data_IF_947738858161
#
_entry.id   IF_947738858161
#
_cell.length_a   1.000
_cell.length_b   1.000
_cell.length_c   1.000
_cell.angle_alpha   90.00
_cell.angle_beta   90.00
_cell.angle_gamma   90.00
#
_symmetry.space_group_name_H-M   'P 1'
#
loop_
_entity.id
_entity.type
_entity.pdbx_description
1 polymer ?
#
# COMPACT_ATOMS: atom_id res chain seq x y z
N UNK A 1 12.16 -5.33 35.80
CA UNK A 1 12.65 -6.16 34.62
C UNK A 1 14.23 -6.14 34.33
N UNK A 2 14.44 -7.27 34.11
CA UNK A 2 16.19 -7.55 33.71
C UNK A 2 15.99 -7.97 32.25
N UNK A 3 16.08 -6.76 31.26
CA UNK A 3 15.45 -6.41 29.98
C UNK A 3 17.19 -7.82 29.22
N UNK A 4 18.74 -7.36 29.87
CA UNK A 4 19.40 -8.75 28.90
C UNK A 4 19.30 -9.88 29.50
N UNK A 5 18.35 -10.32 30.48
CA UNK A 5 18.06 -11.61 31.08
C UNK A 5 16.81 -12.06 29.64
N UNK A 6 15.96 -11.24 29.83
CA UNK A 6 14.62 -11.27 29.18
C UNK A 6 14.92 -11.50 27.45
N UNK A 7 16.10 -10.53 27.24
CA UNK A 7 16.38 -11.03 25.52
C UNK A 7 17.49 -12.13 25.75
N UNK A 8 18.25 -12.70 26.21
CA UNK A 8 18.96 -14.02 26.56
C UNK A 8 17.49 -15.02 26.47
N UNK A 9 16.90 -14.80 27.44
CA UNK A 9 16.04 -16.00 27.63
C UNK A 9 15.22 -16.10 26.11
N UNK A 10 14.49 -14.87 25.30
CA UNK A 10 13.90 -14.73 24.24
C UNK A 10 14.89 -15.90 23.04
N UNK A 11 16.15 -15.23 23.10
CA UNK A 11 16.93 -15.44 21.88
C UNK A 11 17.45 -17.12 21.76
N UNK A 12 17.08 -17.99 22.79
CA UNK A 12 17.14 -19.02 23.43
C UNK A 12 16.07 -19.60 23.19
N UNK A 13 14.78 -19.24 22.99
CA UNK A 13 13.60 -19.54 23.27
C UNK A 13 13.16 -19.48 21.37
N UNK A 14 14.04 -18.57 20.65
CA UNK A 14 13.91 -18.57 19.31
C UNK A 14 14.66 -19.18 18.40
N UNK A 15 14.66 -20.28 19.09
CA UNK A 15 16.25 -21.37 18.90
C UNK A 15 18.11 -20.65 18.25
N UNK A 16 17.92 -19.69 18.90
CA UNK A 16 19.62 -19.10 18.97
C UNK A 16 19.71 -17.50 17.53
N UNK A 17 21.07 -17.06 18.03
CA UNK A 17 21.62 -16.19 16.65
C UNK A 17 21.16 -16.77 15.37
N UNK A 18 21.20 -17.73 15.30
CA UNK A 18 21.35 -18.34 13.77
C UNK A 18 20.09 -18.43 13.14
N UNK A 19 19.25 -18.56 13.81
CA UNK A 19 17.89 -18.71 13.38
C UNK A 19 16.81 -17.27 13.16
N UNK A 20 17.64 -16.49 13.46
CA UNK A 20 17.15 -14.96 13.14
C UNK A 20 17.64 -14.47 11.85
N UNK A 21 16.75 -14.01 10.87
CA UNK A 21 17.71 -13.44 9.89
C UNK A 21 17.12 -11.75 9.38
N UNK A 22 16.34 -11.15 10.39
CA UNK A 22 15.97 -9.48 10.62
C UNK A 22 15.40 -9.43 11.69
N UNK A 23 15.78 -8.46 12.51
CA UNK A 23 15.63 -7.90 14.12
C UNK A 23 15.01 -5.92 13.54
N UNK A 24 13.23 -5.59 13.59
CA UNK A 24 13.18 -4.37 14.31
C UNK A 24 12.30 -4.49 15.44
N UNK A 25 11.96 -3.37 15.83
CA UNK A 25 10.74 -2.57 16.47
C UNK A 25 9.80 -2.04 16.22
N UNK A 26 8.71 -1.72 16.42
CA UNK A 26 7.46 -0.64 16.41
C UNK A 26 6.97 -0.05 17.47
N UNK A 27 6.52 0.69 18.02
CA UNK A 27 6.11 1.21 19.02
C UNK A 27 5.31 0.32 19.96
N UNK A 28 5.44 -0.96 20.10
CA UNK A 28 4.74 -2.14 20.86
C UNK A 28 5.25 -3.27 20.92
N UNK A 29 5.43 -3.89 19.87
CA UNK A 29 5.79 -5.14 18.86
C UNK A 29 7.25 -5.18 18.65
N UNK A 30 8.07 -6.41 19.19
CA UNK A 30 9.22 -7.05 18.35
C UNK A 30 8.66 -7.33 17.64
N UNK A 31 9.41 -7.27 16.15
CA UNK A 31 8.94 -7.76 14.76
C UNK A 31 10.32 -8.56 14.53
N UNK A 32 10.37 -9.96 14.07
CA UNK A 32 11.89 -10.81 13.45
C UNK A 32 11.36 -11.56 12.43
N UNK A 33 12.06 -12.20 11.61
CA UNK A 33 11.99 -12.89 10.73
C UNK A 33 12.99 -14.03 10.89
N UNK A 34 12.34 -15.00 10.84
CA UNK A 34 13.04 -16.69 11.26
C UNK A 34 13.36 -17.10 10.02
N UNK A 35 14.90 -18.01 10.47
CA UNK A 35 14.79 -19.16 8.96
C UNK A 35 14.15 -20.21 9.36
N UNK A 36 13.88 -20.49 10.89
CA UNK A 36 12.74 -21.92 10.81
C UNK A 36 12.08 -21.42 11.86
N UNK A 37 10.89 -21.90 11.74
CA UNK A 37 9.42 -21.33 12.73
C UNK A 37 9.45 -22.71 13.71
N UNK A 38 10.34 -23.89 13.32
CA UNK A 38 9.43 -24.97 13.72
C UNK A 38 10.69 -24.89 15.43
N UNK A 39 11.71 -24.27 15.38
CA UNK A 39 12.64 -23.98 16.90
C UNK A 39 12.13 -22.68 17.49
N UNK A 40 11.22 -22.18 16.89
CA UNK A 40 10.48 -21.29 18.23
C UNK A 40 9.63 -21.67 19.08
N UNK A 41 9.92 -21.85 20.54
CA UNK A 41 9.32 -21.88 21.37
C UNK A 41 7.96 -21.34 22.07
N UNK A 42 6.83 -21.07 20.93
CA UNK A 42 5.86 -20.22 21.48
C UNK A 42 5.53 -20.51 22.57
N UNK A 43 4.99 -21.74 23.65
CA UNK A 43 4.18 -21.63 24.62
C UNK A 43 5.24 -20.85 26.06
N UNK A 44 6.75 -20.85 25.90
CA UNK A 44 7.33 -20.40 26.90
C UNK A 44 7.87 -18.66 26.37
N UNK A 45 7.72 -18.44 25.45
CA UNK A 45 7.65 -16.85 24.61
C UNK A 45 6.35 -16.39 25.17
N UNK A 46 5.27 -16.85 25.25
CA UNK A 46 3.73 -16.36 25.65
C UNK A 46 4.01 -16.14 27.65
N UNK A 47 4.52 -17.40 28.11
CA UNK A 47 4.91 -17.17 29.88
C UNK A 47 6.14 -16.16 29.49
N UNK A 48 6.72 -15.55 29.13
CA UNK A 48 7.78 -14.87 29.38
C UNK A 48 7.85 -13.41 30.06
N UNK A 49 8.22 -13.10 31.17
CA UNK A 49 8.35 -11.72 31.31
C UNK A 49 8.18 -10.47 30.80
N UNK A 50 7.01 -9.62 30.26
CA UNK A 50 6.55 -8.75 29.83
C UNK A 50 6.18 -8.97 28.86
N UNK A 51 5.81 -10.14 27.67
CA UNK A 51 4.86 -10.45 26.95
C UNK A 51 3.98 -10.17 26.84
N UNK A 52 2.76 -9.48 25.92
CA UNK A 52 1.65 -9.02 26.06
C UNK A 52 0.86 -10.39 25.20
N UNK A 53 1.64 -10.96 24.05
CA UNK A 53 1.07 -12.08 23.02
C UNK A 53 2.15 -12.36 22.01
N UNK A 54 1.81 -13.12 21.36
CA UNK A 54 2.64 -13.27 19.98
C UNK A 54 1.23 -13.76 19.02
N UNK A 55 2.49 -13.48 17.80
CA UNK A 55 1.50 -13.92 16.62
C UNK A 55 2.59 -13.40 15.47
N UNK A 56 1.78 -14.78 14.21
CA UNK A 56 2.47 -14.80 13.23
C UNK A 56 2.02 -14.24 12.04
N UNK A 57 2.32 -13.07 11.28
CA UNK A 57 2.42 -12.53 10.08
C UNK A 57 2.90 -12.20 9.41
N UNK A 58 2.79 -12.28 8.16
CA UNK A 58 3.20 -12.22 6.91
C UNK A 58 4.74 -12.68 6.36
N UNK A 59 5.26 -13.71 7.22
CA UNK A 59 6.39 -14.30 7.53
C UNK A 59 7.18 -14.02 8.41
N UNK A 60 6.70 -13.08 9.32
CA UNK A 60 7.49 -12.32 10.46
C UNK A 60 6.81 -12.98 11.88
N UNK A 61 7.91 -13.32 12.92
CA UNK A 61 7.01 -13.36 14.10
C UNK A 61 7.14 -12.26 15.30
N UNK A 62 6.24 -12.00 15.55
CA UNK A 62 5.57 -10.37 15.75
C UNK A 62 5.97 -10.91 17.94
N UNK A 63 6.04 -10.04 18.63
CA UNK A 63 5.74 -10.52 19.92
C UNK A 63 5.51 -8.76 20.53
N UNK A 64 4.47 -9.11 21.87
CA UNK A 64 4.11 -7.69 21.81
C UNK A 64 4.53 -7.41 23.79
N UNK A 65 5.48 -6.39 23.99
CA UNK A 65 5.95 -6.38 25.56
C UNK A 65 5.04 -4.59 25.43
N UNK A 66 4.90 -3.77 24.61
CA UNK A 66 3.89 -2.92 24.92
C UNK A 66 4.77 -1.12 24.74
N UNK A 67 4.55 -0.93 24.94
CA UNK A 67 5.43 0.82 24.81
C UNK A 67 6.43 1.17 25.93
N UNK A 68 7.71 1.46 25.18
CA UNK A 68 8.81 1.31 26.13
C UNK A 68 9.84 0.40 26.18
N UNK A 69 8.97 -0.63 26.63
CA UNK A 69 9.57 -2.35 27.01
C UNK A 69 10.27 -2.70 25.88
N UNK A 70 9.73 -2.34 24.85
CA UNK A 70 9.89 -2.96 23.52
C UNK A 70 11.48 -2.34 22.74
N UNK A 71 11.34 -1.37 23.11
CA UNK A 71 12.93 -0.42 22.49
C UNK A 71 14.14 -1.00 24.01
N UNK A 72 13.52 -1.67 25.16
CA UNK A 72 15.17 -1.87 25.58
C UNK A 72 15.49 -3.39 25.32
N UNK A 73 13.93 -4.25 25.22
CA UNK A 73 14.52 -5.58 24.98
C UNK A 73 14.84 -5.68 23.28
N UNK A 74 14.92 -4.80 22.03
CA UNK A 74 15.15 -5.12 21.31
C UNK A 74 16.57 -4.54 21.47
N UNK A 75 17.00 -3.47 21.75
CA UNK A 75 18.39 -2.81 21.82
C UNK A 75 19.20 -4.06 22.87
N UNK A 76 18.50 -5.05 23.71
CA UNK A 76 19.83 -5.85 23.84
C UNK A 76 19.64 -7.17 23.35
N UNK A 77 18.56 -7.22 22.36
CA UNK A 77 18.72 -8.55 21.50
C UNK A 77 19.75 -8.25 20.11
N UNK A 78 19.67 -6.43 19.43
CA UNK A 78 20.64 -6.57 19.03
C UNK A 78 22.01 -6.62 19.61
N UNK A 79 22.26 -5.91 20.69
CA UNK A 79 23.98 -6.43 21.33
C UNK A 79 23.97 -8.17 20.80
N UNK A 80 23.41 -9.11 21.83
CA UNK A 80 23.39 -10.60 21.58
C UNK A 80 23.76 -10.62 20.11
N UNK A 81 22.97 -10.80 19.44
CA UNK A 81 23.08 -11.21 18.12
C UNK A 81 23.92 -10.59 16.92
N UNK A 82 24.23 -9.38 17.06
CA UNK A 82 25.05 -8.47 16.29
C UNK A 82 24.79 -7.94 15.06
N UNK A 83 23.40 -7.77 14.95
CA UNK A 83 22.41 -7.41 14.10
C UNK A 83 22.16 -6.12 13.84
N UNK A 84 22.48 -5.02 13.04
CA UNK A 84 21.95 -3.59 13.03
C UNK A 84 20.83 -3.44 12.96
N UNK A 85 20.21 -2.28 13.12
CA UNK A 85 18.92 -2.17 13.68
C UNK A 85 18.20 -2.08 11.82
N UNK A 86 17.14 -2.87 11.98
CA UNK A 86 16.41 -2.96 10.43
C UNK A 86 15.25 -2.01 10.48
N UNK A 87 14.85 -1.59 9.45
CA UNK A 87 13.68 -0.77 9.39
C UNK A 87 12.38 -2.21 9.68
N UNK A 88 11.22 -2.11 9.78
CA UNK A 88 10.10 -3.19 9.45
C UNK A 88 9.79 -3.40 8.32
N UNK A 89 10.09 -2.76 7.24
CA UNK A 89 10.12 -3.09 6.07
C UNK A 89 11.18 -4.14 5.81
N UNK A 90 12.04 -3.91 5.70
CA UNK A 90 13.71 -5.13 6.12
C UNK A 90 13.09 -5.68 6.80
N UNK A 91 12.93 -6.14 7.49
CA UNK A 91 12.27 -7.19 8.47
C UNK A 91 10.95 -8.16 8.07
N UNK A 92 10.29 -7.33 7.08
CA UNK A 92 9.53 -7.87 6.07
C UNK A 92 9.84 -8.64 5.23
N UNK A 93 10.34 -8.24 4.62
CA UNK A 93 11.74 -8.57 3.18
C UNK A 93 12.12 -10.30 3.43
N UNK A 94 13.06 -10.16 4.36
CA UNK A 94 13.35 -11.34 5.21
C UNK A 94 12.63 -12.21 5.31
N UNK A 95 11.49 -12.12 6.14
CA UNK A 95 10.15 -13.08 6.29
C UNK A 95 9.81 -13.64 4.77
N UNK A 96 9.46 -13.07 3.65
CA UNK A 96 8.50 -13.00 2.67
C UNK A 96 9.55 -14.36 2.07
N UNK A 97 10.99 -14.72 2.19
CA UNK A 97 11.26 -15.95 1.31
C UNK A 97 10.61 -16.92 1.38
N UNK A 98 9.71 -17.21 2.72
CA UNK A 98 8.88 -18.43 2.94
C UNK A 98 7.70 -18.10 2.66
N UNK A 99 7.24 -16.83 2.20
CA UNK A 99 5.60 -16.63 1.77
C UNK A 99 5.97 -17.95 0.08
N UNK A 100 3.99 -18.51 0.04
CA UNK A 100 3.70 -19.09 -1.17
C UNK A 100 3.70 -17.93 -2.19
N UNK A 101 3.75 -18.68 -3.85
CA UNK A 101 3.90 -17.64 -4.64
C UNK A 101 2.52 -16.94 -4.62
N UNK A 102 1.47 -17.21 -4.50
CA UNK A 102 0.13 -16.93 -4.11
C UNK A 102 0.18 -15.61 -2.72
N UNK A 103 0.78 -15.72 -1.75
CA UNK A 103 1.22 -14.91 -0.78
C UNK A 103 2.19 -13.40 -1.44
N UNK A 104 3.09 -13.76 -1.77
CA UNK A 104 4.21 -13.28 -2.46
C UNK A 104 3.20 -12.14 -3.54
N UNK A 105 2.51 -12.55 -4.82
CA UNK A 105 1.91 -11.96 -5.51
C UNK A 105 0.50 -10.89 -4.45
N UNK A 106 0.01 -11.36 -3.86
CA UNK A 106 -1.15 -10.67 -2.50
C UNK A 106 0.08 -9.40 -1.95
N UNK A 107 1.10 -10.00 -1.25
CA UNK A 107 2.38 -8.87 -0.74
C UNK A 107 2.22 -7.86 -1.62
N UNK A 108 2.84 -8.36 -3.21
CA UNK A 108 3.49 -7.53 -4.31
C UNK A 108 2.46 -6.00 -4.26
N UNK A 109 1.19 -6.82 -4.81
CA UNK A 109 0.00 -5.78 -4.79
C UNK A 109 -0.19 -5.17 -3.41
N UNK A 110 0.14 -5.26 -2.18
CA UNK A 110 -0.44 -4.74 -1.05
C UNK A 110 1.00 -3.23 -0.84
N UNK A 111 1.95 -4.07 -1.14
CA UNK A 111 2.75 -3.33 -1.37
C UNK A 111 2.74 -1.67 -2.28
N UNK A 112 2.53 -2.10 -3.41
CA UNK A 112 1.95 -1.05 -4.31
C UNK A 112 0.64 -0.04 -3.52
N UNK A 113 -0.22 -0.68 -3.13
CA UNK A 113 -1.10 -0.38 -2.96
C UNK A 113 -0.96 1.28 -1.23
N UNK A 114 -0.15 0.45 -0.53
CA UNK A 114 0.46 0.85 0.52
C UNK A 114 0.11 2.68 0.52
N UNK A 115 1.18 2.84 0.21
CA UNK A 115 1.51 4.35 0.02
C UNK A 115 0.14 5.02 -0.75
N UNK A 116 -0.26 4.50 -1.57
CA UNK A 116 -1.77 5.29 -2.26
C UNK A 116 -2.79 5.12 -1.17
N UNK A 117 -3.18 4.52 -0.28
CA UNK A 117 -4.21 4.71 0.79
C UNK A 117 -4.59 5.93 1.54
N UNK A 118 -3.49 6.77 2.11
CA UNK A 118 -4.26 7.76 2.67
C UNK A 118 -4.43 8.67 1.99
N UNK A 119 -4.51 9.12 0.41
CA UNK A 119 -4.82 9.84 -0.38
C UNK A 119 -6.17 9.33 -0.80
N UNK A 120 -6.51 7.76 -0.53
CA UNK A 120 -8.27 7.56 -1.46
C UNK A 120 -8.86 7.61 -0.35
N UNK A 121 -8.11 7.33 1.34
CA UNK A 121 -9.07 7.37 2.47
C UNK A 121 -9.62 8.96 2.53
N UNK A 122 -8.06 9.55 2.31
CA UNK A 122 -8.77 11.43 2.21
C UNK A 122 -9.96 11.86 1.34
N UNK A 123 -9.24 10.91 0.02
CA UNK A 123 -10.81 11.42 -1.00
C UNK A 123 -11.95 11.02 -0.83
N UNK A 124 -11.70 9.46 -0.17
CA UNK A 124 -13.35 8.89 -0.12
C UNK A 124 -14.08 9.82 1.28
N UNK A 125 -13.37 9.97 2.38
CA UNK A 125 -13.90 10.54 3.23
C UNK A 125 -14.89 12.10 2.93
N UNK A 126 -13.80 12.96 2.08
CA UNK A 126 -14.30 14.17 1.57
C UNK A 126 -15.07 13.93 0.66
N UNK A 127 -15.46 13.03 -0.63
CA UNK A 127 -16.24 12.68 -1.37
C UNK A 127 -17.63 11.90 -0.16
N UNK A 128 -17.54 11.32 0.65
CA UNK A 128 -18.38 11.37 2.02
C UNK A 128 -19.27 12.89 2.19
N UNK A 129 -18.28 13.20 2.40
CA UNK A 129 -18.73 14.81 2.79
C UNK A 129 -19.60 15.52 2.21
N UNK A 130 -19.11 15.40 0.67
CA UNK A 130 -19.63 16.00 -0.99
C UNK A 130 -21.41 15.42 -0.89
N UNK A 131 -21.47 14.17 -1.06
CA UNK A 131 -22.39 13.57 -0.67
C UNK A 131 -23.85 13.86 0.01
N UNK A 132 -22.96 13.97 1.35
CA UNK A 132 -24.05 15.18 2.66
C UNK A 132 -24.50 16.09 1.89
N UNK A 133 -23.65 16.86 1.62
CA UNK A 133 -24.20 18.27 1.14
C UNK A 133 -24.99 18.18 0.11
N UNK A 134 -24.98 17.22 -1.16
CA UNK A 134 -25.59 17.42 -2.29
C UNK A 134 -26.73 16.06 -2.44
N UNK A 135 -26.78 15.76 -1.48
CA UNK A 135 -28.01 14.12 -1.26
C UNK A 135 -29.35 15.08 -1.28
N UNK A 136 -30.15 15.32 -2.02
CA UNK A 136 -31.52 15.61 -1.80
C UNK A 136 -32.52 14.43 -0.81
N UNK A 137 -33.12 15.30 -0.17
CA UNK A 137 -34.37 14.39 0.50
C UNK A 137 -33.33 13.72 2.08
N UNK A 138 -32.38 14.15 2.55
CA UNK A 138 -31.26 13.96 3.81
C UNK A 138 -31.10 14.14 4.62
N UNK A 139 -31.57 15.85 4.12
CA UNK A 139 -31.63 16.72 5.73
C UNK A 139 -32.70 17.58 5.61
N UNK A 140 -33.24 17.93 4.23
CA UNK A 140 -34.82 18.99 3.82
C UNK A 140 -35.27 17.73 3.01
N UNK A 141 -36.38 17.59 3.00
CA UNK A 141 -37.40 17.17 2.43
C UNK A 141 -37.52 17.64 1.24
N UNK A 142 -37.27 16.94 -0.09
CA UNK A 142 -37.34 17.29 -1.31
C UNK A 142 -36.25 18.34 -1.88
N UNK A 143 -35.15 18.50 -1.25
CA UNK A 143 -33.69 19.45 -1.12
C UNK A 143 -33.14 19.05 -0.93
N UNK A 144 -31.47 19.39 -1.30
CA UNK A 144 -30.39 19.14 -0.68
C UNK A 144 -29.98 20.47 0.30
N UNK A 145 -28.75 20.22 0.61
CA UNK A 145 -28.53 21.53 1.45
C UNK A 145 -27.64 22.89 0.93
N UNK A 146 -27.11 22.34 -0.61
CA UNK A 146 -26.78 22.95 -1.28
C UNK A 146 -27.61 23.67 -2.12
N UNK A 147 -29.42 23.02 -2.60
CA UNK A 147 -30.02 23.73 -2.59
C UNK A 147 -30.76 24.87 -1.73
N UNK A 148 -30.57 24.38 -0.38
CA UNK A 148 -31.72 25.23 0.47
C UNK A 148 -30.35 26.74 1.06
N UNK A 149 -29.46 26.19 0.73
CA UNK A 149 -27.97 27.82 0.44
C UNK A 149 -26.95 27.47 -0.76
N UNK A 150 -27.55 28.25 -1.63
CA UNK A 150 -26.85 28.35 -2.80
C UNK A 150 -25.40 28.83 -2.56
N UNK A 151 -25.02 29.71 -1.95
CA UNK A 151 -23.53 30.01 -1.19
C UNK A 151 -22.38 28.73 -1.12
N UNK A 152 -22.75 27.32 -0.19
CA UNK A 152 -22.03 26.60 -0.44
C UNK A 152 -22.14 25.91 -1.55
N UNK A 153 -22.37 26.25 -2.78
CA UNK A 153 -22.10 24.89 -3.79
C UNK A 153 -21.11 25.07 -4.42
N UNK A 154 -20.65 26.58 -4.39
CA UNK A 154 -18.97 26.41 -5.18
C UNK A 154 -18.24 25.53 -3.70
N UNK A 155 -17.96 25.70 -2.53
CA UNK A 155 -17.45 25.02 -1.75
C UNK A 155 -17.51 23.84 -1.65
N UNK A 156 -18.73 23.18 -1.95
CA UNK A 156 -19.22 21.22 -2.08
C UNK A 156 -18.50 21.13 -3.69
N UNK A 157 -18.53 21.91 -5.18
CA UNK A 157 -17.83 21.67 -6.08
C UNK A 157 -16.27 21.83 -5.67
N UNK A 158 -15.57 22.59 -5.00
CA UNK A 158 -14.64 22.42 -4.66
C UNK A 158 -14.27 21.18 -3.61
N UNK A 159 -14.48 20.68 -2.71
CA UNK A 159 -14.71 19.57 -2.32
C UNK A 159 -14.55 18.43 -3.21
N UNK A 160 -15.59 18.42 -4.12
CA UNK A 160 -15.25 17.31 -4.90
C UNK A 160 -14.33 16.90 -5.75
N UNK A 161 -14.12 18.44 -6.04
CA UNK A 161 -12.73 18.34 -6.70
C UNK A 161 -11.30 17.75 -6.60
N UNK A 162 -11.14 18.08 -5.04
CA UNK A 162 -10.37 17.84 -3.91
C UNK A 162 -10.87 16.15 -3.62
N UNK A 163 -11.86 15.61 -3.65
CA UNK A 163 -12.45 14.37 -3.07
C UNK A 163 -12.17 13.25 -4.14
N UNK A 164 -12.06 13.72 -5.42
CA UNK A 164 -11.80 12.97 -6.68
C UNK A 164 -10.25 12.74 -7.30
N UNK A 165 -10.03 14.01 -7.45
CA UNK A 165 -8.29 13.57 -7.51
C UNK A 165 -7.34 12.62 -7.67
N UNK A 166 -7.62 12.04 -6.30
CA UNK A 166 -6.74 10.94 -6.06
C UNK A 166 -7.45 9.58 -6.88
N UNK A 167 -8.69 9.55 -7.31
CA UNK A 167 -9.15 8.49 -8.08
C UNK A 167 -8.87 8.88 -9.47
N UNK A 168 -9.09 10.25 -10.19
CA UNK A 168 -8.58 10.89 -11.34
C UNK A 168 -6.83 10.11 -11.91
N UNK A 169 -6.42 10.63 -10.79
CA UNK A 169 -4.68 10.34 -11.08
C UNK A 169 -4.27 9.14 -10.45
N UNK A 170 -5.54 8.13 -9.73
CA UNK A 170 -4.91 6.61 -9.87
C UNK A 170 -4.44 6.08 -10.21
N UNK A 171 -4.30 6.04 -11.80
CA UNK A 171 -2.76 5.88 -12.92
C UNK A 171 -1.50 6.19 -12.42
N UNK A 172 -1.57 7.13 -11.78
CA UNK A 172 -0.21 8.18 -11.87
C UNK A 172 0.57 7.44 -10.67
N UNK A 173 -0.40 7.64 -9.56
CA UNK A 173 -0.13 6.99 -8.29
C UNK A 173 0.52 5.65 -7.99
N UNK A 174 -0.39 4.89 -9.17
CA UNK A 174 -0.07 2.97 -8.92
C UNK A 174 1.16 3.20 -9.74
N UNK A 175 1.49 3.86 -11.01
CA UNK A 175 2.49 3.99 -11.83
C UNK A 175 3.56 4.07 -11.20
N UNK A 176 3.70 4.76 -10.50
CA UNK A 176 4.60 5.38 -9.80
C UNK A 176 5.46 4.50 -8.65
N UNK A 177 4.50 4.20 -7.96
CA UNK A 177 4.91 2.88 -6.62
C UNK A 177 5.03 1.38 -7.00
N UNK A 178 4.18 1.15 -8.36
CA UNK A 178 4.30 -0.21 -9.24
C UNK A 178 5.67 -0.34 -9.70
N UNK A 179 6.20 0.90 -10.66
CA UNK A 179 7.59 0.67 -10.88
C UNK A 179 8.36 0.31 -10.30
N UNK A 180 8.11 1.45 -9.30
CA UNK A 180 9.37 1.28 -7.58
C UNK A 180 9.84 -0.18 -7.07
N UNK A 181 7.80 -0.80 -7.27
CA UNK A 181 8.52 -2.04 -6.74
C UNK A 181 9.11 -3.12 -7.86
N UNK A 182 8.76 -2.93 -9.22
CA UNK A 182 9.22 -3.78 -10.18
C UNK A 182 11.13 -3.25 -10.37
N UNK A 183 11.06 -2.49 -10.19
CA UNK A 183 12.91 -2.06 -10.05
C UNK A 183 13.22 -1.51 -10.71
N UNK A 184 11.88 -0.37 -12.01
CA UNK A 184 12.23 0.56 -12.76
C UNK A 184 11.86 1.82 -12.07
N UNK A 185 12.26 3.29 -12.67
CA UNK A 185 12.60 4.36 -12.53
C UNK A 185 10.84 4.90 -11.89
N UNK A 186 10.73 5.24 -10.53
CA UNK A 186 9.29 5.89 -11.17
C UNK A 186 9.03 7.06 -10.96
N UNK A 187 9.81 8.31 -11.79
CA UNK A 187 9.05 9.26 -12.65
C UNK A 187 8.56 8.42 -14.03
N UNK A 188 9.52 8.04 -14.38
CA UNK A 188 8.92 7.08 -15.84
C UNK A 188 8.02 6.57 -15.80
N UNK A 189 7.67 5.61 -14.49
CA UNK A 189 6.52 5.28 -14.16
C UNK A 189 5.17 6.38 -14.05
N UNK A 190 5.41 7.24 -13.45
CA UNK A 190 4.72 8.73 -13.19
C UNK A 190 4.19 8.94 -14.75
N UNK A 191 4.89 8.98 -15.52
CA UNK A 191 5.15 9.45 -16.79
C UNK A 191 4.30 8.75 -17.74
N UNK A 192 4.45 7.31 -17.69
CA UNK A 192 3.05 6.43 -18.45
C UNK A 192 2.03 6.53 -17.59
N UNK A 193 1.27 6.49 -16.19
CA UNK A 193 0.55 7.20 -15.39
C UNK A 193 -0.16 8.55 -16.10
N UNK A 194 0.31 9.48 -16.26
CA UNK A 194 -0.04 10.83 -16.99
C UNK A 194 -0.66 10.74 -18.30
N UNK A 195 0.09 9.37 -18.78
CA UNK A 195 -0.05 9.26 -20.24
C UNK A 195 -1.29 8.43 -20.18
N UNK A 196 -1.85 8.04 -19.37
CA UNK A 196 -3.02 6.82 -19.10
C UNK A 196 -4.29 8.18 -19.03
N UNK A 197 -3.76 9.41 -18.48
CA UNK A 197 -4.89 10.12 -17.95
C UNK A 197 -5.00 10.88 -18.83
N UNK A 198 -4.53 11.19 -19.46
CA UNK A 198 -3.99 12.28 -20.35
C UNK A 198 -5.63 13.32 -20.58
N UNK A 199 -5.73 13.85 -20.55
CA UNK A 199 -6.31 14.91 -21.40
C UNK A 199 -7.38 14.87 -22.76
N UNK A 200 -6.22 14.93 -23.84
CA UNK A 200 -6.45 14.64 -25.02
C UNK A 200 -7.30 13.00 -25.35
N UNK A 201 -7.33 11.85 -24.40
CA UNK A 201 -7.83 11.05 -23.87
C UNK A 201 -9.71 11.38 -24.14
N UNK A 202 -10.09 10.31 -24.37
CA UNK A 202 -11.15 10.22 -23.41
C UNK A 202 -11.62 10.09 -21.88
N UNK A 203 -11.83 10.98 -21.17
CA UNK A 203 -12.06 9.81 -20.24
C UNK A 203 -12.95 8.89 -20.10
N UNK A 204 -12.28 7.69 -19.17
CA UNK A 204 -12.41 6.32 -19.06
C UNK A 204 -14.22 6.42 -18.89
N UNK A 205 -14.83 7.24 -17.73
CA UNK A 205 -16.05 7.59 -17.39
C UNK A 205 -16.48 7.66 -18.02
N UNK A 206 -16.45 8.43 -19.42
CA UNK A 206 -17.50 8.55 -20.63
C UNK A 206 -17.72 7.61 -21.33
N UNK A 207 -16.57 6.74 -21.16
CA UNK A 207 -16.70 5.95 -22.10
C UNK A 207 -18.00 4.98 -22.25
N UNK A 208 -18.57 4.46 -21.60
CA UNK A 208 -20.18 4.13 -21.19
C UNK A 208 -20.75 5.10 -22.17
N UNK A 209 -20.79 6.13 -22.28
CA UNK A 209 -21.40 7.29 -23.37
C UNK A 209 -21.30 7.17 -24.21
N UNK A 210 -20.15 7.16 -24.64
CA UNK A 210 -19.14 7.13 -26.20
C UNK A 210 -19.43 5.66 -26.73
N UNK A 211 -19.66 5.09 -26.19
CA UNK A 211 -19.99 3.12 -26.88
C UNK A 211 -21.35 3.70 -27.05
N UNK A 212 -22.29 3.75 -26.39
CA UNK A 212 -23.69 3.94 -26.90
C UNK A 212 -24.28 4.54 -27.81
N UNK A 213 -23.15 5.69 -27.97
CA UNK A 213 -23.32 7.05 -29.13
C UNK A 213 -22.76 6.75 -30.59
N UNK A 214 -21.67 6.24 -30.26
CA UNK A 214 -20.99 5.53 -31.29
C UNK A 214 -19.31 6.35 -31.75
N UNK A 215 -19.81 7.44 -30.70
CA UNK A 215 -18.34 8.51 -30.62
C UNK A 215 -17.28 8.31 -30.05
N UNK A 216 -16.79 7.19 -29.56
CA UNK A 216 -14.76 6.71 -29.16
C UNK A 216 -14.17 7.21 -30.57
N UNK A 217 -13.64 8.15 -29.78
CA UNK A 217 -12.63 8.38 -30.57
C UNK A 217 -11.49 7.95 -30.96
N UNK A 218 -10.69 7.21 -31.99
CA UNK A 218 -9.65 6.31 -32.25
C UNK A 218 -8.52 6.82 -33.14
N UNK A 219 -7.48 6.45 -33.26
CA UNK A 219 -6.20 6.79 -34.15
C UNK A 219 -6.57 5.59 -34.98
N UNK A 220 -6.27 6.31 -36.09
CA UNK A 220 -5.96 5.39 -37.09
C UNK A 220 -4.70 5.31 -37.62
N UNK A 221 -3.92 4.07 -37.71
CA UNK A 221 -2.66 4.32 -37.46
C UNK A 221 -2.39 2.59 -38.10
N UNK A 222 -1.75 3.30 -39.51
CA UNK A 222 -1.73 1.94 -40.49
C UNK A 222 -2.47 0.74 -41.07
N UNK A 223 -4.00 1.21 -40.96
CA UNK A 223 -5.12 0.67 -40.94
C UNK A 223 -5.92 0.23 -39.52
N UNK A 224 -4.44 -0.06 -38.84
CA UNK A 224 -5.66 0.05 -37.17
C UNK A 224 -6.27 0.77 -36.69
N UNK A 225 -7.29 0.61 -36.17
CA UNK A 225 -7.86 1.53 -35.17
C UNK A 225 -7.43 0.91 -33.70
N UNK A 226 -7.36 2.40 -32.68
CA UNK A 226 -6.60 2.70 -31.50
C UNK A 226 -7.72 3.57 -30.86
N UNK A 227 -8.51 2.69 -29.72
CA UNK A 227 -9.16 3.74 -28.88
C UNK A 227 -8.17 4.63 -27.95
N UNK A 228 -8.49 5.77 -28.81
CA UNK A 228 -8.23 6.99 -27.91
C UNK A 228 -9.28 7.43 -26.48
N UNK A 229 -8.59 6.33 -25.32
CA UNK A 229 -9.55 5.76 -23.91
C UNK A 229 -8.61 5.99 -23.14
N UNK A 230 -9.36 6.61 -21.89
CA UNK A 230 -8.27 7.38 -21.05
C UNK A 230 -8.47 6.01 -19.67
N UNK A 231 -7.97 5.84 -18.71
CA UNK A 231 -7.48 4.97 -17.49
C UNK A 231 -8.03 4.96 -16.39
N UNK A 232 -8.71 6.29 -16.10
CA UNK A 232 -9.15 6.51 -14.76
C UNK A 232 -10.06 5.85 -14.23
N UNK A 233 -9.15 5.72 -12.99
CA UNK A 233 -9.60 4.51 -11.69
C UNK A 233 -9.54 3.16 -12.51
N UNK A 234 -8.45 3.00 -13.37
CA UNK A 234 -8.13 1.38 -13.88
C UNK A 234 -7.07 1.12 -13.48
N UNK A 235 -7.14 -0.26 -12.51
CA UNK A 235 -5.51 -0.47 -11.90
C UNK A 235 -4.71 -1.73 -12.31
N UNK A 236 -5.41 -2.60 -13.07
CA UNK A 236 -4.84 -3.61 -14.22
C UNK A 236 -3.88 -3.25 -15.17
N UNK A 237 -4.91 -2.22 -16.29
CA UNK A 237 -3.73 -2.04 -17.24
C UNK A 237 -2.75 -1.53 -16.87
N UNK A 238 -2.88 -0.72 -15.44
CA UNK A 238 -1.85 0.91 -15.09
C UNK A 238 -1.10 -0.44 -14.80
N UNK A 239 -0.97 -1.43 -13.62
CA UNK A 239 0.01 -2.78 -13.45
C UNK A 239 1.02 -3.38 -14.29
N UNK A 240 0.30 -3.31 -15.08
CA UNK A 240 0.55 -4.46 -16.25
C UNK A 240 1.71 -3.16 -16.92
N UNK A 241 1.30 -2.45 -17.41
CA UNK A 241 1.98 -1.15 -18.31
C UNK A 241 3.01 -0.70 -17.63
N UNK A 242 3.16 -0.77 -16.09
CA UNK A 242 4.53 -0.39 -15.50
C UNK A 242 5.19 -1.44 -15.43
N UNK A 243 4.97 -2.51 -15.16
CA UNK A 243 5.61 -4.02 -15.44
C UNK A 243 6.43 -4.11 -16.51
N UNK A 244 5.52 -3.69 -17.62
CA UNK A 244 6.29 -4.12 -18.56
C UNK A 244 7.17 -2.83 -19.31
N UNK A 245 7.14 -1.65 -18.72
CA UNK A 245 7.96 -0.53 -18.68
C UNK A 245 9.14 -0.47 -17.78
N UNK A 246 8.95 -1.52 -16.64
CA UNK A 246 10.04 -1.70 -15.77
C UNK A 246 11.26 -2.72 -16.11
N UNK A 247 10.67 -3.96 -16.80
CA UNK A 247 11.31 -4.97 -17.68
C UNK A 247 12.40 -4.70 -18.99
N UNK A 248 11.22 -3.47 -19.86
CA UNK A 248 12.05 -2.65 -21.01
C UNK A 248 12.92 -1.82 -20.33
N UNK A 249 13.20 -1.03 -19.23
CA UNK A 249 14.26 -0.45 -18.64
C UNK A 249 15.58 -0.81 -18.72
N UNK A 250 15.20 -2.13 -17.77
CA UNK A 250 16.36 -2.95 -17.13
C UNK A 250 16.89 -4.03 -17.71
N UNK A 251 16.00 -3.98 -18.97
CA UNK A 251 16.51 -5.03 -20.03
C UNK A 251 17.59 -4.21 -21.33
N UNK A 252 17.35 -2.96 -21.45
CA UNK A 252 17.77 -1.76 -21.95
C UNK A 252 19.34 -1.08 -21.21
N UNK A 253 19.07 -1.07 -19.86
CA UNK A 253 20.27 -0.67 -19.13
C UNK A 253 21.30 -1.71 -18.82
N UNK A 254 21.10 -3.15 -19.11
CA UNK A 254 22.27 -4.31 -18.91
C UNK A 254 23.23 -4.06 -19.98
#
# INVERSE_FOLDING_TARGET
>A
MNYPVIAKQLLEMLGGKENLSALAHCATRLRLAVKDESLIQEDAIENLEGVKGQFKVAGQYQIIFGSGIVNQVHAEMAKLTGMTEMSTSEVASAGSEKQNIVQRAVKGLSDIFVPIIPAIVAGGLLMGIFNLLTAPGLFLEGQSLIDANPGLADLAAMINTFANAPFVYLPVLLAFSASKKFGGNPFLGAALGMLMVHPDLLNGWGFGGASVSGTIPTWNIFGFEIQKVGYQGSVLPVLVSAFILAKVENGYVR
#
